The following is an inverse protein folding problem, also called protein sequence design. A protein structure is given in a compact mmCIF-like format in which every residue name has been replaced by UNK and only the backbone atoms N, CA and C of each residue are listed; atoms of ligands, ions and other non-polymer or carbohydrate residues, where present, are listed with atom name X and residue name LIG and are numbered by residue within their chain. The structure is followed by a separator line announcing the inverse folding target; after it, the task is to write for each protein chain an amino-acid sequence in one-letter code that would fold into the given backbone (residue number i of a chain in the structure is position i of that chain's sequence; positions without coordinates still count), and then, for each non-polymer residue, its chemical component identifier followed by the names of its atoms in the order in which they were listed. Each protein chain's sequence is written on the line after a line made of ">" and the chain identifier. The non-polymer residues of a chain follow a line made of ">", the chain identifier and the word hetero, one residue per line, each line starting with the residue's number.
data_IF_400899316692
#
_entry.id   IF_400899316692
#
_cell.length_a   1.000
_cell.length_b   1.000
_cell.length_c   1.000
_cell.angle_alpha   90.00
_cell.angle_beta   90.00
_cell.angle_gamma   90.00
#
_symmetry.space_group_name_H-M   'P 1'
#
loop_
_entity.id
_entity.type
_entity.pdbx_description
1 polymer ?
#
# COMPACT_ATOMS: atom_id res chain seq x y z
N UNK A 1 -4.12 0.45 -16.47
CA UNK A 1 -3.99 0.10 -15.61
C UNK A 1 -4.91 1.32 -14.92
N UNK A 2 -6.05 1.35 -14.49
CA UNK A 2 -6.75 1.91 -13.64
C UNK A 2 -7.02 1.90 -11.86
N UNK A 3 -7.06 2.79 -10.95
CA UNK A 3 -6.55 2.60 -9.85
C UNK A 3 -7.55 0.99 -9.17
N UNK A 4 -8.91 0.87 -9.74
CA UNK A 4 -9.13 -0.45 -9.23
C UNK A 4 -8.98 -1.98 -10.03
N UNK A 5 -8.22 -1.82 -11.64
CA UNK A 5 -7.50 -3.00 -11.81
C UNK A 5 -6.68 -2.97 -10.72
N UNK A 6 -5.74 -2.48 -10.22
CA UNK A 6 -4.73 -2.39 -9.49
C UNK A 6 -5.06 -2.98 -8.06
N UNK A 7 -6.33 -2.63 -8.03
CA UNK A 7 -6.86 -3.44 -6.28
C UNK A 7 -7.23 -4.59 -6.54
N UNK A 8 -7.95 -5.15 -7.99
CA UNK A 8 -8.31 -6.28 -8.31
C UNK A 8 -7.00 -6.91 -8.16
N UNK A 9 -6.07 -6.98 -8.87
CA UNK A 9 -4.73 -7.52 -9.21
C UNK A 9 -4.26 -8.06 -8.27
N UNK A 10 -3.91 -7.35 -7.05
CA UNK A 10 -3.30 -7.81 -5.59
C UNK A 10 -4.26 -9.13 -5.21
N UNK A 11 -5.64 -9.09 -5.62
CA UNK A 11 -6.38 -10.34 -5.37
C UNK A 11 -6.64 -10.88 -3.93
N UNK A 12 -6.90 -9.52 -3.24
CA UNK A 12 -7.05 -9.67 -1.87
C UNK A 12 -7.96 -8.31 -1.51
N UNK A 13 -9.11 -8.87 -0.47
CA UNK A 13 -9.88 -7.43 -0.27
C UNK A 13 -9.11 -6.16 0.49
N UNK A 14 -9.28 -5.40 -0.14
CA UNK A 14 -8.38 -3.64 -0.04
C UNK A 14 -9.17 -3.26 1.11
N UNK A 15 -9.17 -2.98 2.60
CA UNK A 15 -10.02 -2.34 3.40
C UNK A 15 -9.31 -0.62 3.97
N UNK A 16 -8.25 -0.83 4.05
CA UNK A 16 -7.27 0.22 4.52
C UNK A 16 -5.80 -0.15 3.69
N UNK A 17 -5.76 2.02 3.14
CA UNK A 17 -4.10 1.86 2.46
C UNK A 17 -3.03 2.16 3.78
N UNK A 18 -1.96 1.88 3.87
CA UNK A 18 -0.89 2.48 4.87
C UNK A 18 0.11 2.53 4.60
N UNK A 19 0.87 3.68 4.83
CA UNK A 19 1.93 4.04 4.09
C UNK A 19 3.15 3.97 5.48
N UNK A 20 2.68 4.09 6.36
CA UNK A 20 3.60 4.03 7.42
C UNK A 20 3.23 2.50 8.41
N UNK A 21 4.44 1.55 8.22
CA UNK A 21 4.34 0.49 8.81
C UNK A 21 3.95 0.36 10.21
N UNK A 22 4.45 1.39 10.86
CA UNK A 22 4.32 1.47 12.51
C UNK A 22 2.99 1.30 12.97
N UNK A 23 2.22 1.71 12.36
CA UNK A 23 0.40 2.26 11.78
C UNK A 23 -0.23 1.66 11.33
N UNK A 24 0.63 0.17 10.70
CA UNK A 24 -0.04 -0.61 10.15
C UNK A 24 -0.67 -2.28 11.04
N UNK A 25 -2.25 -2.27 10.82
CA UNK A 25 -2.53 -3.94 11.50
C UNK A 25 -2.78 -4.50 10.79
N UNK A 26 -2.89 -6.25 11.11
CA UNK A 26 -3.14 -6.99 10.86
C UNK A 26 -4.59 -6.94 9.53
N UNK A 27 -4.12 -7.38 8.31
CA UNK A 27 -5.51 -7.03 7.33
C UNK A 27 -4.92 -6.17 6.19
N UNK A 28 -4.09 -4.90 6.67
CA UNK A 28 -4.18 -3.49 6.08
C UNK A 28 -2.92 -3.96 4.55
N UNK A 29 -3.35 -3.15 3.82
CA UNK A 29 -2.46 -3.17 2.90
C UNK A 29 -1.20 -2.20 2.96
N UNK A 30 0.05 -2.21 2.68
CA UNK A 30 0.91 -1.37 2.89
C UNK A 30 1.29 -1.55 1.73
N UNK A 31 1.35 0.43 1.71
CA UNK A 31 1.66 1.31 0.10
C UNK A 31 2.99 2.02 0.20
N UNK A 32 4.71 1.07 -0.34
CA UNK A 32 5.33 1.51 -0.42
C UNK A 32 6.29 1.97 -1.36
N UNK A 33 6.47 3.15 -1.26
CA UNK A 33 7.16 4.22 -2.39
C UNK A 33 8.22 5.03 -1.81
N UNK A 34 8.94 5.52 -2.99
CA UNK A 34 10.68 6.43 -2.11
C UNK A 34 9.36 7.42 -1.55
N UNK A 35 9.54 8.01 -0.55
CA UNK A 35 9.27 9.96 -0.04
C UNK A 35 10.21 10.54 0.19
N UNK A 36 10.08 11.68 0.38
CA UNK A 36 10.77 12.67 0.36
C UNK A 36 11.70 12.43 1.55
N UNK A 37 11.55 11.81 2.52
CA UNK A 37 12.65 11.83 3.74
C UNK A 37 13.38 10.04 3.96
N UNK A 38 12.32 9.08 3.16
CA UNK A 38 12.90 8.02 3.48
C UNK A 38 12.14 6.97 2.21
N UNK A 39 12.92 5.70 2.03
CA UNK A 39 12.09 4.74 1.22
C UNK A 39 11.01 4.10 2.41
N UNK A 40 9.35 3.86 1.57
CA UNK A 40 8.45 3.12 1.98
C UNK A 40 8.95 1.55 1.95
N UNK A 41 9.90 1.60 0.67
CA UNK A 41 10.10 0.22 -0.05
C UNK A 41 11.26 -0.70 1.71
N UNK A 42 12.00 -0.22 2.21
CA UNK A 42 12.94 -0.27 3.31
C UNK A 42 12.42 -0.79 4.48
N UNK A 43 10.53 -0.33 4.69
CA UNK A 43 9.77 -0.55 5.57
C UNK A 43 9.09 -2.03 5.31
N UNK A 44 8.86 -2.43 4.10
CA UNK A 44 8.02 -4.13 3.40
C UNK A 44 8.37 -5.16 4.64
N UNK A 45 9.48 -5.11 5.29
CA UNK A 45 10.13 -6.16 6.10
C UNK A 45 8.96 -6.18 7.32
N UNK A 46 8.78 -5.08 7.56
CA UNK A 46 8.16 -4.17 9.14
C UNK A 46 6.40 -4.91 9.24
N UNK A 47 6.38 -4.36 8.15
CA UNK A 47 4.87 -4.45 7.84
C UNK A 47 4.70 -6.35 7.12
N UNK A 48 5.15 -6.75 7.05
CA UNK A 48 5.01 -8.01 6.97
C UNK A 48 4.79 -8.73 8.08
N UNK A 49 5.54 -8.21 9.18
CA UNK A 49 5.78 -9.28 10.65
C UNK A 49 4.46 -8.11 11.16
N UNK A 50 4.19 -7.33 11.04
CA UNK A 50 2.67 -6.86 11.71
C UNK A 50 1.68 -7.20 10.73
N UNK A 51 1.58 -8.25 9.73
CA UNK A 51 0.24 -9.15 9.40
C UNK A 51 -0.22 -8.39 8.32
N UNK A 52 0.73 -7.71 7.49
CA UNK A 52 0.06 -6.90 6.15
C UNK A 52 -0.64 -7.62 5.26
N UNK A 53 -2.04 -7.82 4.53
CA UNK A 53 -2.68 -8.76 4.12
C UNK A 53 -1.82 -8.79 2.31
N UNK A 54 -1.61 -7.33 2.29
CA UNK A 54 -0.72 -7.38 0.77
C UNK A 54 0.07 -6.35 0.64
N UNK A 55 1.28 -6.12 0.09
CA UNK A 55 1.98 -4.32 -0.32
C UNK A 55 1.86 -4.38 -1.86
N UNK A 56 1.43 -2.98 -1.84
CA UNK A 56 1.74 -2.01 -3.13
C UNK A 56 2.96 -1.50 -2.70
N UNK A 57 4.14 -1.68 -4.02
CA UNK A 57 5.45 -0.60 -3.71
C UNK A 57 5.86 -0.09 -5.48
N UNK A 58 6.53 0.81 -5.43
CA UNK A 58 6.93 1.78 -6.74
C UNK A 58 8.04 0.80 -7.43
N UNK A 59 7.19 0.59 -8.44
CA UNK A 59 8.49 -0.38 -9.23
C UNK A 59 9.52 0.28 -9.95
N UNK A 60 9.81 1.64 -9.50
CA UNK A 60 11.31 2.52 -9.99
C UNK A 60 12.28 1.57 -9.11
N UNK A 61 13.42 1.64 -10.13
CA UNK A 61 14.38 1.04 -8.96
C UNK A 61 14.32 -0.07 -8.22
N UNK A 62 13.51 -0.41 -8.24
CA UNK A 62 13.09 -1.57 -6.91
C UNK A 62 12.53 -3.37 -7.40
N UNK A 63 13.71 -4.02 -6.81
CA UNK A 63 12.64 -5.22 -6.96
C UNK A 63 12.49 -5.87 -5.98
N UNK A 64 11.14 -6.49 -5.99
CA UNK A 64 10.32 -7.33 -4.96
C UNK A 64 11.66 -8.84 -4.82
N UNK A 65 11.08 -8.77 -2.94
CA UNK A 65 11.53 -10.44 -2.84
C UNK A 65 11.52 -11.30 -2.60
N UNK A 66 11.79 -12.68 -2.99
CA UNK A 66 10.85 -13.74 -3.55
C UNK A 66 10.97 -14.46 -2.42
N UNK A 67 11.80 -14.07 -1.06
CA UNK A 67 11.21 -14.31 -0.05
C UNK A 67 9.61 -13.91 1.14
N UNK A 68 9.34 -12.81 0.08
CA UNK A 68 8.12 -12.62 1.00
C UNK A 68 6.91 -13.21 0.38
N UNK A 69 6.32 -13.88 0.99
CA UNK A 69 5.05 -14.89 0.44
C UNK A 69 4.16 -14.33 0.66
N UNK A 70 3.39 -12.45 0.85
CA UNK A 70 2.14 -12.57 0.54
C UNK A 70 2.19 -11.82 -0.51
N UNK A 71 0.70 -11.45 -0.82
CA UNK A 71 0.16 -11.03 -2.36
C UNK A 71 1.18 -9.75 -2.10
N UNK A 72 1.03 -9.22 -3.55
CA UNK A 72 2.36 -7.78 -3.56
C UNK A 72 1.46 -7.63 -5.00
N UNK A 73 1.90 -5.90 -5.63
CA UNK A 73 1.79 -5.35 -6.91
C UNK A 73 3.08 -4.53 -6.88
N UNK A 74 3.75 -4.26 -7.85
CA UNK A 74 4.75 -3.45 -8.31
C UNK A 74 4.13 -2.30 -9.28
N UNK A 75 3.64 -1.11 -8.85
CA UNK A 75 3.00 -0.40 -9.65
C UNK A 75 3.90 0.80 -10.09
N UNK A 76 4.39 1.55 -10.87
CA UNK A 76 4.69 2.74 -11.72
C UNK A 76 4.15 4.08 -11.18
N UNK A 77 5.16 4.44 -10.35
CA UNK A 77 4.75 6.06 -9.79
C UNK A 77 3.64 5.70 -8.89
N UNK A 78 3.74 5.00 -7.89
CA UNK A 78 2.64 4.77 -6.64
C UNK A 78 2.31 5.85 -6.30
N UNK A 79 3.07 6.79 -5.80
CA UNK A 79 2.73 8.20 -5.04
C UNK A 79 1.96 8.97 -5.85
N UNK A 80 1.86 9.29 -7.44
CA UNK A 80 0.97 9.61 -7.84
C UNK A 80 -0.53 9.15 -8.17
N UNK A 81 -0.57 8.06 -8.25
CA UNK A 81 -1.55 7.31 -8.01
C UNK A 81 -2.55 6.90 -7.21
N UNK A 82 -1.77 7.53 -5.86
CA UNK A 82 -2.13 7.19 -4.39
C UNK A 82 -3.41 7.99 -3.94
N UNK A 83 -4.01 9.04 -4.74
CA UNK A 83 -5.21 9.59 -4.54
C UNK A 83 -5.97 8.98 -5.21
N UNK A 84 -6.14 8.08 -6.65
CA UNK A 84 -7.04 7.60 -7.17
C UNK A 84 -7.39 6.40 -6.62
N UNK A 85 -5.85 5.59 -5.95
CA UNK A 85 -6.22 4.37 -5.24
C UNK A 85 -7.06 4.40 -4.20
N UNK A 86 -6.41 5.99 -3.14
CA UNK A 86 -7.66 5.85 -1.93
C UNK A 86 -8.88 6.50 -1.95
N UNK A 87 -9.27 7.03 -3.42
CA UNK A 87 -10.27 7.68 -3.62
C UNK A 87 -11.01 5.93 -4.19
N UNK A 88 -10.71 5.47 -4.64
CA UNK A 88 -11.27 4.13 -5.37
C UNK A 88 -11.59 2.97 -3.64
N UNK A 89 -10.84 3.23 -2.94
CA UNK A 89 -10.52 2.57 -1.32
C UNK A 89 -12.04 3.60 -0.39
N UNK A 90 -12.15 4.32 -0.41
CA UNK A 90 -12.31 5.32 1.11
C UNK A 90 -13.42 5.87 0.22
N UNK A 91 -13.54 6.18 -0.80
CA UNK A 91 -14.28 7.37 -2.48
C UNK A 91 -15.79 6.87 -2.02
N UNK A 92 -16.16 5.51 -1.64
CA UNK A 92 -17.52 4.73 -1.43
C UNK A 92 -17.93 5.00 -0.10
N UNK A 93 -18.57 5.89 0.55
CA UNK A 93 -18.90 5.87 2.34
C UNK A 93 -19.74 4.92 2.18
N UNK A 94 -19.99 3.71 2.26
CA UNK A 94 -20.66 2.61 2.08
C UNK A 94 -20.17 1.54 3.23
N UNK A 95 -18.93 1.70 3.10
CA UNK A 95 -18.11 0.75 4.12
C UNK A 95 -17.10 1.17 4.81
N UNK A 96 -17.16 1.66 5.88
CA UNK A 96 -16.57 1.99 7.24
C UNK A 96 -14.79 2.69 7.17
N UNK A 97 -14.68 3.31 7.67
CA UNK A 97 -13.92 4.65 7.40
C UNK A 97 -12.74 4.41 8.49
N UNK A 98 -11.16 4.02 8.06
CA UNK A 98 -10.35 4.67 8.74
C UNK A 98 -9.05 5.16 8.10
N UNK A 99 -9.57 6.44 6.96
CA UNK A 99 -8.10 6.92 7.00
C UNK A 99 -6.94 7.62 7.79
N UNK A 100 -6.03 7.09 7.76
CA UNK A 100 -5.24 7.58 8.39
C UNK A 100 -4.24 7.83 7.87
N UNK A 101 -3.97 9.34 6.75
CA UNK A 101 -3.10 10.10 5.72
C UNK A 101 -2.67 10.62 6.72
N UNK A 102 -1.18 9.82 7.36
CA UNK A 102 -0.48 10.69 7.68
C UNK A 102 0.24 11.67 6.94
N UNK A 103 0.25 12.85 6.46
CA UNK A 103 0.82 13.98 6.55
C UNK A 103 2.14 14.15 7.28
N UNK A 104 3.09 13.94 6.94
CA UNK A 104 4.24 14.10 7.67
C UNK A 104 4.56 15.78 7.83
N UNK A 105 4.74 16.73 8.69
CA UNK A 105 5.43 17.74 8.56
C UNK A 105 6.83 17.49 8.23
#
# INVERSE_FOLDING_TARGET
>A
MTAREILQSLGVPVHRLVSDSRKLARGDVFVAYPGERSDGREYIPDALERGAAAVLWDSRDFHWNTAWKVPQLGVAQLKQRLGELAAEVYGHPGRQLALVGVTGT
#
